data_IF_063364340666
#
_entry.id   IF_063364340666
#
_cell.length_a   1.000
_cell.length_b   1.000
_cell.length_c   1.000
_cell.angle_alpha   90.00
_cell.angle_beta   90.00
_cell.angle_gamma   90.00
#
_symmetry.space_group_name_H-M   'P 1'
#
loop_
_entity.id
_entity.type
_entity.pdbx_description
1 polymer ?
#
# COMPACT_ATOMS: atom_id res chain seq x y z
N UNK A 1 -4.84 -6.09 8.68
CA UNK A 1 -6.62 -5.57 8.35
C UNK A 1 -6.95 -5.57 6.65
N UNK A 2 -8.54 -5.46 6.88
CA UNK A 2 -8.56 -5.78 5.25
C UNK A 2 -9.52 -4.88 5.12
N UNK A 3 -8.68 -3.68 4.14
CA UNK A 3 -9.60 -2.93 3.11
C UNK A 3 -10.56 -3.21 2.21
N UNK A 4 -11.38 -3.05 2.14
CA UNK A 4 -12.71 -3.23 0.83
C UNK A 4 -13.43 -1.57 0.66
N UNK A 5 -13.05 -1.58 -1.06
CA UNK A 5 -13.20 -0.10 -1.48
C UNK A 5 -14.51 0.42 -2.10
N UNK A 6 -15.01 0.63 -0.76
CA UNK A 6 -16.83 0.88 -1.53
C UNK A 6 -16.45 2.76 -2.43
N UNK A 7 -17.93 2.61 -3.15
CA UNK A 7 -17.60 4.11 -3.63
C UNK A 7 -18.94 4.95 -3.46
N UNK A 8 -18.25 6.04 -2.96
CA UNK A 8 -19.08 6.67 -2.50
C UNK A 8 -20.54 7.62 -2.54
N UNK A 9 -20.22 7.55 -4.22
CA UNK A 9 -21.41 8.02 -4.84
C UNK A 9 -22.67 6.70 -4.98
N UNK A 10 -22.11 5.65 -4.96
CA UNK A 10 -22.64 4.63 -4.94
C UNK A 10 -23.01 3.79 -3.81
N UNK A 11 -22.70 4.83 -2.46
CA UNK A 11 -23.06 3.76 -1.51
C UNK A 11 -24.13 5.06 -0.84
N UNK A 12 -24.08 6.38 -1.17
CA UNK A 12 -25.04 7.40 -1.08
C UNK A 12 -26.53 7.42 -2.23
N UNK A 13 -26.18 6.70 -2.89
CA UNK A 13 -27.38 6.06 -3.79
C UNK A 13 -28.00 5.33 -3.58
N UNK A 14 -27.61 3.93 -2.77
CA UNK A 14 -27.71 2.97 -2.54
C UNK A 14 -27.53 2.12 -3.46
N UNK A 15 -26.84 2.07 -4.72
CA UNK A 15 -26.66 1.82 -6.02
C UNK A 15 -26.81 0.66 -5.81
N UNK A 16 -27.65 -0.30 -6.69
CA UNK A 16 -27.67 -2.13 -6.82
C UNK A 16 -27.13 -2.30 -8.54
N UNK A 17 -26.16 -2.74 -8.75
CA UNK A 17 -25.85 -3.51 -10.11
C UNK A 17 -25.07 -4.44 -10.38
N UNK A 18 -24.59 -5.15 -11.07
CA UNK A 18 -23.67 -6.20 -11.45
C UNK A 18 -22.54 -6.06 -10.49
N UNK A 19 -22.21 -5.01 -9.52
CA UNK A 19 -20.95 -5.10 -9.21
C UNK A 19 -21.14 -4.89 -7.29
N UNK A 20 -22.65 -4.06 -6.98
CA UNK A 20 -22.82 -3.77 -5.91
C UNK A 20 -24.31 -4.22 -5.33
N UNK A 21 -24.87 -3.93 -4.20
CA UNK A 21 -25.61 -4.05 -3.54
C UNK A 21 -25.86 -2.97 -2.87
N UNK A 22 -26.49 -2.13 -3.00
CA UNK A 22 -26.98 -1.00 -1.74
C UNK A 22 -25.53 0.06 -1.93
N UNK A 23 -25.07 -0.47 -2.49
CA UNK A 23 -23.69 0.21 -2.89
C UNK A 23 -22.24 -0.15 -2.56
N UNK A 24 -22.66 -1.12 -1.54
CA UNK A 24 -21.38 -2.51 -0.94
C UNK A 24 -21.53 -3.43 -2.19
N UNK A 25 -19.62 -3.49 -2.31
CA UNK A 25 -19.86 -4.43 -3.36
C UNK A 25 -19.77 -5.64 -2.94
N UNK A 26 -20.08 -6.61 -3.94
CA UNK A 26 -20.95 -7.82 -3.76
C UNK A 26 -20.01 -9.07 -2.65
N UNK A 27 -18.90 -8.51 -3.18
CA UNK A 27 -17.60 -9.56 -2.30
C UNK A 27 -17.49 -9.42 -1.10
N UNK A 28 -18.52 -8.44 -0.49
CA UNK A 28 -18.01 -7.85 0.88
C UNK A 28 -19.05 -7.73 1.63
N UNK A 29 -19.18 -8.82 2.29
CA UNK A 29 -20.29 -8.80 2.97
C UNK A 29 -20.08 -9.63 4.65
N UNK A 30 -21.61 -10.09 5.34
CA UNK A 30 -20.78 -10.40 6.99
C UNK A 30 -20.34 -12.01 6.92
N UNK A 31 -19.94 -12.89 6.00
CA UNK A 31 -19.25 -14.06 6.41
C UNK A 31 -18.08 -14.00 5.74
N UNK A 32 -17.37 -13.12 4.54
CA UNK A 32 -16.35 -12.60 4.81
C UNK A 32 -15.79 -11.41 5.92
N UNK A 33 -16.45 -10.64 6.47
CA UNK A 33 -16.45 -9.92 7.69
C UNK A 33 -15.82 -11.03 8.78
N UNK A 34 -17.01 -11.48 9.16
CA UNK A 34 -16.88 -12.74 10.07
C UNK A 34 -15.67 -14.06 10.39
N UNK A 35 -14.91 -14.77 8.65
CA UNK A 35 -14.07 -15.29 8.34
C UNK A 35 -12.69 -14.47 9.01
N UNK A 36 -12.38 -13.12 8.69
CA UNK A 36 -11.58 -12.30 9.18
C UNK A 36 -11.38 -12.17 10.96
N UNK A 37 -12.39 -11.89 11.04
CA UNK A 37 -12.74 -11.46 12.59
C UNK A 37 -12.25 -12.37 13.25
N UNK A 38 -13.42 -14.00 12.95
CA UNK A 38 -12.24 -14.92 13.74
C UNK A 38 -11.23 -15.47 13.45
N UNK A 39 -10.11 -14.56 13.02
CA UNK A 39 -8.90 -15.14 12.56
C UNK A 39 -8.39 -14.03 13.04
N UNK A 40 -8.78 -13.30 14.19
CA UNK A 40 -8.24 -12.13 14.64
C UNK A 40 -8.02 -10.71 13.83
N UNK A 41 -8.60 -10.78 12.72
CA UNK A 41 -7.72 -10.15 12.04
C UNK A 41 -9.30 -8.60 11.66
N UNK A 42 -9.20 -7.76 12.04
CA UNK A 42 -9.68 -6.22 11.96
C UNK A 42 -10.13 -5.97 10.66
N UNK A 43 -11.39 -5.68 9.98
CA UNK A 43 -11.89 -5.37 9.36
C UNK A 43 -12.29 -3.64 9.29
N UNK A 44 -12.36 -3.27 8.29
CA UNK A 44 -12.70 -2.17 7.91
C UNK A 44 -13.00 -1.88 6.58
N UNK A 45 -14.36 -1.37 6.43
CA UNK A 45 -14.11 -0.53 4.65
C UNK A 45 -13.68 1.12 4.28
N UNK A 46 -13.04 0.90 2.60
CA UNK A 46 -12.64 1.99 2.59
C UNK A 46 -13.36 3.03 2.09
N UNK A 47 -13.69 4.11 1.90
CA UNK A 47 -14.70 4.62 1.17
C UNK A 47 -14.16 5.60 -0.11
N UNK A 48 -13.79 5.29 -1.34
CA UNK A 48 -13.13 6.06 -2.24
C UNK A 48 -11.45 5.27 -2.53
N UNK A 49 -10.77 6.14 -2.51
CA UNK A 49 -9.55 6.01 -3.37
C UNK A 49 -8.96 7.18 -4.61
N UNK A 50 -7.70 7.04 -5.01
CA UNK A 50 -7.56 8.01 -5.96
C UNK A 50 -8.11 8.14 -7.19
N UNK A 51 -8.56 7.34 -7.51
CA UNK A 51 -9.77 6.83 -8.76
C UNK A 51 -11.34 7.13 -8.46
N UNK A 52 -11.64 7.67 -7.36
CA UNK A 52 -12.93 8.13 -6.87
C UNK A 52 -13.06 9.38 -6.20
N UNK A 53 -12.39 10.27 -6.79
CA UNK A 53 -12.37 11.72 -5.79
C UNK A 53 -13.37 12.46 -6.75
N UNK A 54 -13.71 12.17 -7.91
CA UNK A 54 -14.72 13.01 -8.63
C UNK A 54 -16.38 12.32 -7.79
N UNK A 55 -16.03 10.77 -7.69
CA UNK A 55 -17.54 10.19 -6.73
C UNK A 55 -17.54 10.83 -5.31
N UNK A 56 -16.68 11.51 -5.13
CA UNK A 56 -16.78 11.94 -3.62
C UNK A 56 -16.94 13.11 -3.47
N UNK A 57 -16.53 14.36 -4.72
CA UNK A 57 -17.02 15.36 -4.56
C UNK A 57 -18.43 15.40 -4.98
N UNK A 58 -18.81 14.33 -6.35
CA UNK A 58 -19.77 14.47 -6.16
C UNK A 58 -20.99 14.24 -5.17
N UNK A 59 -20.74 13.15 -4.22
CA UNK A 59 -21.32 12.76 -3.04
C UNK A 59 -21.70 13.60 -2.05
N UNK A 60 -20.51 14.24 -2.03
CA UNK A 60 -20.10 15.74 -0.58
C UNK A 60 -21.26 16.94 -1.50
N UNK A 61 -21.30 17.18 -2.50
CA UNK A 61 -21.88 18.17 -2.81
C UNK A 61 -23.61 17.81 -3.16
N UNK A 62 -23.68 16.71 -3.32
CA UNK A 62 -25.00 16.14 -3.37
C UNK A 62 -26.16 16.00 -2.16
N UNK A 63 -25.52 15.09 -0.87
CA UNK A 63 -25.83 15.19 0.14
C UNK A 63 -24.56 14.34 1.39
N UNK A 64 -23.47 15.35 1.54
CA UNK A 64 -22.81 14.54 2.78
C UNK A 64 -22.93 14.15 4.09
N UNK A 65 -24.44 14.29 4.53
CA UNK A 65 -25.03 14.12 5.74
C UNK A 65 -25.37 12.62 5.23
N UNK A 66 -26.43 12.43 5.01
CA UNK A 66 -26.74 11.29 4.18
C UNK A 66 -25.93 10.64 3.81
N UNK A 67 -24.96 10.71 3.39
CA UNK A 67 -23.61 9.82 2.53
C UNK A 67 -22.99 9.38 4.14
N UNK A 68 -22.67 10.28 5.15
CA UNK A 68 -22.41 10.36 6.58
C UNK A 68 -22.80 9.13 7.36
N UNK A 69 -25.01 9.53 6.94
CA UNK A 69 -25.66 8.35 7.60
C UNK A 69 -25.65 6.88 6.95
N UNK A 70 -25.48 6.94 5.74
CA UNK A 70 -25.28 5.54 5.24
C UNK A 70 -24.02 4.68 5.44
N UNK A 71 -22.75 5.47 5.27
CA UNK A 71 -21.67 4.87 5.86
C UNK A 71 -21.64 4.37 7.51
N UNK A 72 -22.62 5.35 8.00
CA UNK A 72 -22.93 4.59 9.30
C UNK A 72 -23.71 3.90 10.00
N UNK A 73 -24.41 3.72 8.79
CA UNK A 73 -25.66 2.34 9.19
C UNK A 73 -24.81 0.73 8.13
N UNK A 74 -24.38 1.13 7.17
CA UNK A 74 -23.26 0.20 6.75
C UNK A 74 -22.40 -0.56 7.80
N UNK A 75 -21.70 0.49 8.57
CA UNK A 75 -20.81 -0.22 9.42
C UNK A 75 -21.77 -0.83 10.48
N UNK A 76 -22.70 -0.54 11.25
CA UNK A 76 -23.83 -1.29 11.97
C UNK A 76 -23.84 -3.08 11.50
N UNK A 77 -24.00 -2.45 10.04
CA UNK A 77 -24.77 -3.81 9.01
C UNK A 77 -23.74 -4.58 9.50
N UNK A 78 -22.53 -4.96 9.43
CA UNK A 78 -21.34 -5.49 8.98
C UNK A 78 -20.48 -5.39 9.94
N UNK A 79 -20.66 -4.67 10.82
CA UNK A 79 -19.73 -5.05 12.47
C UNK A 79 -18.14 -4.46 12.10
N UNK A 80 -18.12 -3.26 11.22
CA UNK A 80 -16.59 -3.09 10.87
C UNK A 80 -17.03 -1.42 11.11
N UNK A 81 -15.34 -0.80 11.03
CA UNK A 81 -14.69 0.24 11.23
C UNK A 81 -14.89 0.82 9.70
N UNK A 82 -14.74 2.08 9.39
CA UNK A 82 -14.67 3.12 7.72
C UNK A 82 -13.62 3.57 8.41
N UNK A 83 -12.72 3.69 6.60
CA UNK A 83 -11.89 4.54 6.59
C UNK A 83 -12.28 5.60 5.11
N UNK A 84 -11.82 7.07 6.16
CA UNK A 84 -12.49 7.89 4.97
C UNK A 84 -11.05 7.86 3.85
N UNK A 85 -11.20 7.62 2.76
CA UNK A 85 -10.41 7.46 1.36
C UNK A 85 -10.24 8.76 0.56
N UNK A 86 -10.75 9.77 0.84
CA UNK A 86 -10.97 10.89 -0.23
C UNK A 86 -9.61 11.78 -0.50
N UNK A 87 -8.73 11.44 -1.47
CA UNK A 87 -7.67 11.97 -1.95
C UNK A 87 -7.68 12.93 -2.95
N UNK A 88 -8.71 14.38 -2.86
CA UNK A 88 -8.60 15.64 -3.38
C UNK A 88 -7.67 16.53 -2.88
N UNK A 89 -7.11 17.00 -3.93
CA UNK A 89 -5.44 17.70 -3.19
C UNK A 89 -6.16 19.25 -3.80
N UNK A 90 -6.65 19.69 -4.84
CA UNK A 90 -6.97 20.79 -5.01
C UNK A 90 -8.40 21.16 -4.55
N UNK A 91 -8.29 21.80 -3.92
CA UNK A 91 -9.68 22.69 -2.94
C UNK A 91 -10.78 21.42 -2.71
N UNK A 92 -10.48 20.43 -1.54
CA UNK A 92 -11.57 19.47 -1.62
C UNK A 92 -12.50 20.25 -0.37
N UNK A 93 -13.53 19.54 -0.49
CA UNK A 93 -14.77 19.68 0.14
C UNK A 93 -14.90 19.53 1.39
N UNK A 94 -14.21 20.58 2.37
CA UNK A 94 -13.69 20.09 3.66
C UNK A 94 -15.09 20.19 4.86
N UNK A 95 -16.45 21.49 4.32
CA UNK A 95 -17.63 21.43 4.82
C UNK A 95 -18.18 20.22 4.51
N UNK A 96 -18.40 19.87 3.39
CA UNK A 96 -18.84 18.26 3.17
C UNK A 96 -18.58 17.31 3.89
N UNK A 97 -17.14 16.96 4.18
CA UNK A 97 -16.36 16.25 4.73
C UNK A 97 -16.48 16.30 6.40
N UNK A 98 -16.93 17.01 6.94
CA UNK A 98 -17.34 17.58 8.27
C UNK A 98 -18.16 17.10 8.49
N UNK A 99 -19.52 17.56 7.70
CA UNK A 99 -20.79 17.06 7.99
C UNK A 99 -21.03 15.34 7.33
N UNK A 100 -20.14 15.07 6.91
CA UNK A 100 -19.95 13.29 6.57
C UNK A 100 -19.64 12.90 8.12
N UNK A 101 -18.59 13.13 8.66
CA UNK A 101 -18.06 12.80 9.83
C UNK A 101 -18.91 12.90 10.78
N UNK A 102 -19.79 14.27 11.02
CA UNK A 102 -20.68 14.56 12.31
C UNK A 102 -21.96 13.77 12.21
N UNK A 103 -22.27 13.37 10.91
CA UNK A 103 -23.90 12.27 10.73
C UNK A 103 -22.57 10.52 11.20
N UNK A 104 -22.34 10.55 10.81
CA UNK A 104 -21.35 9.29 11.11
C UNK A 104 -21.31 9.30 12.65
N UNK A 105 -20.34 10.52 13.06
CA UNK A 105 -20.52 10.30 14.68
C UNK A 105 -21.88 10.57 15.83
N UNK A 106 -22.77 10.96 15.18
CA UNK A 106 -23.68 11.05 15.64
C UNK A 106 -24.61 9.56 15.65
N UNK A 107 -24.21 8.39 14.94
CA UNK A 107 -24.60 6.81 14.85
C UNK A 107 -23.24 6.19 16.01
N UNK A 108 -21.86 6.86 15.49
CA UNK A 108 -21.13 5.71 15.97
C UNK A 108 -20.23 7.11 17.19
N UNK A 109 -20.52 7.33 18.57
CA UNK A 109 -19.89 7.94 18.97
C UNK A 109 -18.31 7.63 19.03
N UNK A 110 -17.32 8.27 19.47
CA UNK A 110 -15.75 8.35 19.58
C UNK A 110 -15.70 6.94 20.82
N UNK A 111 -15.50 5.56 20.68
CA UNK A 111 -15.00 4.78 21.48
C UNK A 111 -13.72 4.87 21.90
N UNK A 112 -13.17 5.10 23.05
CA UNK A 112 -12.10 5.34 23.69
C UNK A 112 -10.93 3.75 23.78
N UNK A 113 -12.13 3.03 24.27
CA UNK A 113 -11.53 1.89 24.12
C UNK A 113 -11.02 1.26 23.49
N UNK A 114 -11.42 1.41 22.14
CA UNK A 114 -11.58 0.81 21.01
C UNK A 114 -12.12 -1.23 21.10
N UNK A 115 -12.98 -0.87 21.55
CA UNK A 115 -13.95 -2.42 21.68
C UNK A 115 -14.85 -2.41 21.07
N UNK A 116 -15.67 -1.33 20.37
CA UNK A 116 -16.48 -0.89 19.49
C UNK A 116 -16.00 -0.83 18.03
N UNK A 117 -16.05 -1.72 16.85
CA UNK A 117 -15.37 -1.94 15.52
C UNK A 117 -16.23 -0.58 14.98
N UNK A 118 -17.36 -0.71 15.18
CA UNK A 118 -18.17 0.85 14.43
C UNK A 118 -17.68 2.06 14.76
N UNK A 119 -17.00 2.33 16.00
CA UNK A 119 -17.10 3.47 16.25
C UNK A 119 -15.39 3.72 15.83
N UNK A 120 -14.76 2.84 15.05
CA UNK A 120 -13.44 3.38 14.13
C UNK A 120 -13.76 3.81 13.11
N UNK A 121 -13.36 5.40 13.30
CA UNK A 121 -13.81 6.06 11.98
C UNK A 121 -11.72 6.54 12.04
N UNK A 122 -11.80 6.45 10.66
CA UNK A 122 -10.11 7.05 10.23
C UNK A 122 -10.40 7.65 8.87
N UNK A 123 -9.17 8.56 8.59
CA UNK A 123 -9.26 9.03 7.24
C UNK A 123 -7.65 8.70 7.04
N UNK A 124 -8.05 8.22 5.18
CA UNK A 124 -6.14 8.30 4.92
C UNK A 124 -5.81 9.52 4.22
N UNK A 125 -4.81 9.98 4.53
CA UNK A 125 -4.25 11.34 4.43
C UNK A 125 -2.93 10.97 3.49
N UNK A 126 -2.68 9.77 2.94
CA UNK A 126 -1.24 9.38 2.48
C UNK A 126 -1.90 9.64 0.53
N UNK A 127 -1.68 10.72 -0.08
CA UNK A 127 -1.47 10.34 -1.13
C UNK A 127 0.25 11.22 -1.39
N UNK A 128 0.85 10.23 -1.64
CA UNK A 128 2.04 10.46 -1.91
C UNK A 128 2.92 12.38 -1.49
N UNK A 129 3.28 11.98 -0.79
CA UNK A 129 4.43 13.01 -1.05
C UNK A 129 4.28 14.78 -1.39
N UNK A 130 3.14 15.55 -0.72
CA UNK A 130 2.61 16.36 -1.16
C UNK A 130 1.24 16.83 -1.61
N UNK A 131 0.17 15.54 -1.92
CA UNK A 131 -0.58 15.70 -3.06
C UNK A 131 -2.08 16.47 -1.94
N UNK A 132 -2.09 15.98 -0.80
CA UNK A 132 -3.19 16.56 0.34
C UNK A 132 -3.44 17.44 1.28
N UNK A 133 -2.30 18.16 1.23
CA UNK A 133 -2.24 19.44 2.11
C UNK A 133 -3.70 20.30 3.04
N UNK A 134 -4.18 20.17 1.73
CA UNK A 134 -5.31 21.09 2.72
C UNK A 134 -6.41 19.93 3.48
N UNK A 135 -5.97 18.66 3.53
CA UNK A 135 -6.95 17.85 4.31
C UNK A 135 -5.84 17.59 5.17
N UNK A 136 -4.99 17.52 5.60
CA UNK A 136 -3.50 17.12 6.65
C UNK A 136 -3.63 18.45 7.26
N UNK A 137 -3.87 19.67 7.06
CA UNK A 137 -3.96 20.86 7.62
C UNK A 137 -5.19 21.33 8.47
N UNK A 138 -6.28 20.64 7.61
CA UNK A 138 -7.72 20.72 8.51
C UNK A 138 -7.83 19.56 9.51
N UNK A 139 -7.36 18.43 9.35
CA UNK A 139 -7.69 17.34 9.88
C UNK A 139 -6.55 17.41 11.10
N UNK A 140 -5.88 17.91 11.00
CA UNK A 140 -4.84 18.41 12.46
C UNK A 140 -5.52 19.56 13.65
N UNK A 141 -5.62 20.74 12.54
CA UNK A 141 -6.62 21.49 13.46
C UNK A 141 -7.51 20.73 13.88
N UNK A 142 -8.76 20.04 13.37
CA UNK A 142 -10.31 20.16 13.62
C UNK A 142 -10.66 18.61 14.26
N UNK A 143 -9.31 17.46 13.87
CA UNK A 143 -9.97 16.23 14.31
C UNK A 143 -9.02 15.31 14.73
N UNK A 144 -7.81 15.57 14.85
CA UNK A 144 -6.94 14.78 15.39
C UNK A 144 -6.45 15.70 16.97
N UNK A 145 -7.28 16.29 17.40
CA UNK A 145 -6.90 17.15 19.10
C UNK A 145 -7.39 15.87 19.84
N UNK A 146 -6.15 16.16 20.88
CA UNK A 146 -5.96 15.43 22.12
C UNK A 146 -7.47 15.87 23.17
N UNK A 147 -7.98 16.33 23.17
CA UNK A 147 -9.28 16.79 23.83
C UNK A 147 -10.75 16.03 23.65
N UNK A 148 -10.92 15.99 22.45
CA UNK A 148 -12.11 15.22 21.72
C UNK A 148 -11.85 14.54 20.13
N UNK A 149 -10.91 13.51 20.19
CA UNK A 149 -10.96 13.08 18.85
C UNK A 149 -12.17 12.63 18.00
N UNK A 150 -12.38 13.23 17.14
CA UNK A 150 -13.14 12.77 16.32
C UNK A 150 -12.99 11.73 15.41
N UNK A 151 -12.08 11.49 15.03
CA UNK A 151 -11.38 10.25 14.48
C UNK A 151 -10.06 9.76 14.75
N UNK A 152 -9.72 8.62 14.59
CA UNK A 152 -8.03 8.07 14.82
C UNK A 152 -7.41 8.40 13.67
N UNK A 153 -6.27 8.96 13.26
CA UNK A 153 -5.61 8.70 12.15
C UNK A 153 -4.96 7.74 12.16
N UNK A 154 -5.05 6.57 10.98
CA UNK A 154 -3.89 5.40 10.63
C UNK A 154 -2.85 6.16 9.96
N UNK A 155 -1.72 6.73 10.01
CA UNK A 155 -1.00 7.16 8.52
C UNK A 155 -0.54 6.09 7.55
N UNK A 156 -0.72 5.81 6.56
CA UNK A 156 -0.28 5.09 5.66
C UNK A 156 0.80 5.36 4.93
N UNK A 157 1.22 7.15 4.88
CA UNK A 157 1.68 7.49 4.37
C UNK A 157 3.39 7.17 3.89
N UNK A 158 3.49 7.30 2.89
CA UNK A 158 4.77 7.47 2.19
C UNK A 158 5.97 7.99 2.96
N UNK A 159 7.05 7.59 2.97
CA UNK A 159 8.52 8.64 3.79
C UNK A 159 8.00 8.15 4.80
N UNK A 160 7.28 7.43 5.51
CA UNK A 160 7.30 6.59 6.86
C UNK A 160 7.81 5.23 7.05
N UNK A 161 8.70 4.66 6.09
CA UNK A 161 9.17 3.79 6.37
C UNK A 161 11.04 3.49 6.14
N UNK A 162 11.50 3.39 7.37
CA UNK A 162 12.95 3.07 6.80
C UNK A 162 13.08 1.67 6.48
N UNK A 163 14.29 1.29 5.78
CA UNK A 163 14.91 -0.10 5.41
C UNK A 163 15.00 -0.46 6.83
N UNK A 164 14.84 -1.69 6.95
CA UNK A 164 14.98 -2.41 8.26
C UNK A 164 16.09 -3.45 7.90
N UNK A 165 16.29 -3.90 6.83
CA UNK A 165 17.27 -4.64 6.23
C UNK A 165 16.89 -4.97 4.34
N UNK A 166 18.00 -4.96 3.90
CA UNK A 166 17.42 -6.07 2.10
C UNK A 166 18.54 -7.29 2.86
N UNK A 167 17.89 -8.29 2.02
CA UNK A 167 18.87 -9.86 1.66
C UNK A 167 18.27 -10.26 0.82
N UNK A 168 19.31 -11.16 -0.06
CA UNK A 168 19.35 -11.19 -1.34
C UNK A 168 19.30 -12.75 -1.95
N UNK A 169 18.78 -13.36 -2.82
CA UNK A 169 18.42 -14.77 -3.00
C UNK A 169 18.74 -14.93 -4.46
N UNK A 170 20.12 -15.53 -4.63
CA UNK A 170 20.61 -15.66 -5.72
C UNK A 170 20.50 -17.26 -6.41
N UNK A 171 19.82 -17.17 -7.52
CA UNK A 171 19.87 -18.34 -8.80
C UNK A 171 20.08 -18.27 -9.77
N UNK A 172 21.03 -19.57 -10.40
CA UNK A 172 22.09 -19.37 -11.41
C UNK A 172 21.08 -20.07 -12.49
N UNK A 173 21.53 -19.84 -13.88
CA UNK A 173 21.25 -20.09 -14.60
C UNK A 173 21.49 -21.74 -15.13
N UNK A 174 20.33 -22.70 -16.04
CA UNK A 174 20.58 -24.50 -15.52
C UNK A 174 22.21 -24.35 -16.20
N UNK A 175 22.55 -23.66 -17.25
CA UNK A 175 23.81 -23.85 -18.01
C UNK A 175 25.21 -23.71 -16.67
N UNK A 176 24.74 -22.85 -15.84
CA UNK A 176 25.52 -22.47 -14.63
C UNK A 176 25.33 -23.13 -13.87
N UNK A 177 24.65 -23.96 -12.96
CA UNK A 177 24.17 -24.97 -12.39
C UNK A 177 24.67 -26.57 -12.98
N UNK A 178 24.75 -26.25 -14.62
CA UNK A 178 25.33 -27.84 -14.96
C UNK A 178 26.99 -27.87 -14.82
N UNK A 179 27.62 -26.83 -14.68
CA UNK A 179 29.30 -25.85 -14.34
C UNK A 179 29.38 -25.72 -12.76
N UNK A 180 28.38 -26.36 -12.06
CA UNK A 180 28.53 -26.65 -10.33
C UNK A 180 28.08 -24.92 -9.72
N UNK A 181 27.46 -24.06 -10.41
CA UNK A 181 26.94 -23.24 -9.71
C UNK A 181 25.95 -23.49 -8.56
N UNK A 182 25.52 -23.32 -7.72
CA UNK A 182 24.81 -23.60 -6.41
C UNK A 182 23.89 -22.57 -5.91
N UNK A 183 22.65 -22.46 -6.09
CA UNK A 183 21.78 -21.62 -5.57
C UNK A 183 21.67 -21.52 -4.08
N UNK A 184 21.42 -20.51 -3.60
CA UNK A 184 20.59 -20.00 -2.17
C UNK A 184 20.01 -20.90 -1.66
N UNK A 185 20.92 -21.24 -0.66
CA UNK A 185 19.39 -22.18 0.29
C UNK A 185 19.00 -21.26 1.53
N UNK A 186 19.87 -20.13 1.25
CA UNK A 186 18.85 -18.95 2.35
C UNK A 186 19.09 -17.64 1.67
N UNK A 187 17.97 -16.66 2.23
CA UNK A 187 18.29 -15.39 2.51
C UNK A 187 19.82 -14.83 2.43
N UNK A 188 20.65 -14.48 1.69
CA UNK A 188 21.93 -13.51 2.29
C UNK A 188 22.13 -11.90 2.35
N UNK A 189 23.32 -12.13 3.21
CA UNK A 189 23.71 -10.76 2.70
C UNK A 189 24.34 -10.27 1.52
N UNK A 190 24.72 -9.01 1.36
CA UNK A 190 25.35 -8.12 -0.06
C UNK A 190 26.20 -8.47 -0.35
N UNK A 191 27.35 -8.76 0.66
CA UNK A 191 28.49 -9.18 0.56
C UNK A 191 28.97 -10.88 0.00
N UNK A 192 27.86 -11.66 0.62
CA UNK A 192 27.95 -13.03 0.15
C UNK A 192 27.25 -12.92 -1.13
N UNK A 193 26.34 -12.44 -1.95
CA UNK A 193 25.83 -12.13 -3.04
C UNK A 193 26.98 -11.72 -4.18
N UNK A 194 27.57 -10.50 -3.70
CA UNK A 194 28.21 -10.19 -4.77
C UNK A 194 29.87 -11.29 -4.82
N UNK A 195 29.78 -11.72 -3.81
CA UNK A 195 31.23 -12.60 -3.57
C UNK A 195 30.59 -14.22 -4.06
N UNK A 196 29.40 -14.14 -4.17
CA UNK A 196 29.20 -15.71 -5.19
C UNK A 196 29.16 -15.57 -6.80
N UNK A 197 28.51 -14.21 -7.10
CA UNK A 197 29.18 -13.41 -8.68
C UNK A 197 30.06 -13.53 -8.95
N UNK A 198 31.12 -13.08 -8.17
CA UNK A 198 32.55 -13.13 -8.53
C UNK A 198 33.13 -14.24 -8.69
N UNK A 199 32.59 -15.35 -8.12
CA UNK A 199 32.89 -16.59 -8.08
C UNK A 199 32.55 -17.77 -9.35
N UNK A 200 31.63 -16.89 -9.89
CA UNK A 200 31.20 -17.16 -11.58
C UNK A 200 32.22 -16.39 -12.68
N UNK A 201 33.01 -15.46 -12.14
CA UNK A 201 34.02 -14.60 -13.28
C UNK A 201 32.79 -13.25 -13.88
N UNK A 202 31.89 -13.42 -12.79
CA UNK A 202 30.86 -11.83 -13.16
C UNK A 202 31.79 -10.73 -12.65
N UNK A 203 32.06 -9.62 -12.71
CA UNK A 203 33.26 -8.13 -12.05
C UNK A 203 31.72 -7.41 -11.37
N UNK A 204 31.95 -7.10 -10.07
CA UNK A 204 30.85 -6.07 -9.89
C UNK A 204 31.04 -4.70 -10.05
N UNK A 205 30.24 -3.86 -11.00
CA UNK A 205 30.35 -2.52 -11.65
C UNK A 205 30.51 -2.84 -12.74
N UNK A 206 31.09 -4.40 -13.63
CA UNK A 206 30.85 -4.34 -15.35
C UNK A 206 30.13 -5.33 -15.59
N UNK A 207 29.97 -6.28 -14.60
CA UNK A 207 29.22 -7.56 -15.20
C UNK A 207 27.69 -7.24 -14.83
N UNK A 208 27.49 -6.58 -13.78
CA UNK A 208 26.50 -6.41 -12.49
C UNK A 208 26.60 -5.50 -11.93
N UNK A 209 25.64 -4.87 -10.89
CA UNK A 209 25.33 -3.92 -9.59
C UNK A 209 24.22 -4.59 -9.01
N UNK A 210 24.43 -4.63 -7.39
CA UNK A 210 23.63 -4.66 -6.73
C UNK A 210 23.68 -3.52 -5.73
N UNK A 211 22.44 -2.73 -5.13
CA UNK A 211 22.47 -1.75 -4.54
C UNK A 211 22.77 -2.18 -3.35
N UNK A 212 23.62 -1.25 -2.42
CA UNK A 212 23.96 -1.65 -0.76
C UNK A 212 23.17 -0.88 0.16
N UNK A 213 21.88 -1.56 0.52
CA UNK A 213 21.25 -0.23 1.29
C UNK A 213 21.10 -1.09 2.98
N UNK A 214 21.55 0.23 3.31
CA UNK A 214 21.82 -0.23 5.19
C UNK A 214 20.78 0.18 5.73
N UNK A 215 20.19 -0.30 7.12
CA UNK A 215 19.31 -0.11 7.85
C UNK A 215 19.18 1.30 8.18
N UNK A 216 17.88 1.83 8.46
CA UNK A 216 18.05 3.12 8.47
C UNK A 216 17.91 4.06 7.01
N UNK A 217 18.24 3.59 5.80
CA UNK A 217 17.93 4.34 4.92
C UNK A 217 16.51 4.54 4.49
N UNK A 218 15.91 5.68 4.18
CA UNK A 218 14.35 6.05 3.92
C UNK A 218 14.33 5.59 2.55
N UNK A 219 12.72 5.41 2.18
CA UNK A 219 12.47 4.89 1.39
C UNK A 219 12.07 5.81 0.72
N UNK A 220 12.22 6.41 -0.69
CA UNK A 220 12.19 7.57 -1.40
C UNK A 220 10.46 7.66 -1.89
N UNK A 221 9.59 8.47 -1.55
CA UNK A 221 8.56 8.55 -1.65
C UNK A 221 8.24 9.24 -2.90
N UNK A 222 8.97 9.54 -3.72
CA UNK A 222 8.98 9.61 -5.12
C UNK A 222 10.94 9.62 -5.92
N UNK A 223 10.34 8.43 -7.34
CA UNK A 223 11.69 7.92 -7.82
C UNK A 223 11.92 7.29 -7.57
N UNK A 224 12.65 5.84 -8.27
CA UNK A 224 12.83 4.95 -8.07
C UNK A 224 14.11 4.59 -7.34
N UNK A 225 13.76 3.54 -6.33
CA UNK A 225 15.27 2.84 -5.77
C UNK A 225 15.66 2.22 -6.38
N UNK A 226 17.15 2.30 -6.92
CA UNK A 226 17.90 1.17 -7.79
C UNK A 226 17.87 0.20 -6.93
N UNK A 227 17.72 -1.10 -7.20
CA UNK A 227 18.11 -1.91 -6.66
C UNK A 227 19.45 -2.94 -7.15
N UNK A 228 19.49 -2.89 -8.43
CA UNK A 228 20.90 -3.82 -8.95
C UNK A 228 20.51 -3.97 -10.92
N UNK A 229 21.46 -3.80 -11.82
CA UNK A 229 21.56 -3.94 -12.85
C UNK A 229 22.24 -5.34 -13.26
N UNK A 230 22.26 -5.59 -14.37
CA UNK A 230 23.13 -6.90 -14.78
C UNK A 230 22.96 -6.74 -16.16
N UNK A 231 24.56 -7.07 -17.07
CA UNK A 231 24.82 -7.40 -18.30
C UNK A 231 24.10 -8.70 -18.62
N UNK A 232 24.47 -8.99 -20.25
CA UNK A 232 24.18 -10.47 -21.13
C UNK A 232 24.97 -11.18 -20.57
N UNK A 233 26.13 -10.64 -20.00
CA UNK A 233 27.36 -11.91 -19.51
C UNK A 233 26.92 -12.53 -18.29
N UNK A 234 26.43 -11.48 -17.54
CA UNK A 234 25.79 -12.07 -15.82
C UNK A 234 24.22 -12.70 -15.92
N UNK A 235 23.36 -12.19 -17.23
CA UNK A 235 22.14 -13.26 -17.55
C UNK A 235 22.81 -14.39 -18.22
N UNK A 236 23.98 -14.76 -18.52
CA UNK A 236 24.25 -16.34 -19.05
C UNK A 236 24.50 -17.01 -17.71
N UNK A 237 24.90 -16.76 -16.95
CA UNK A 237 25.42 -17.35 -15.37
C UNK A 237 24.35 -17.36 -14.40
N UNK A 238 23.09 -15.94 -14.61
CA UNK A 238 22.08 -15.96 -13.19
C UNK A 238 21.12 -16.07 -14.18
N UNK A 239 19.99 -16.72 -13.72
CA UNK A 239 18.78 -17.14 -13.70
C UNK A 239 17.91 -15.51 -13.07
N UNK A 240 18.24 -15.59 -11.73
CA UNK A 240 17.41 -14.52 -10.96
C UNK A 240 17.94 -14.22 -10.08
N UNK A 241 17.54 -12.90 -9.34
CA UNK A 241 17.90 -12.05 -8.06
C UNK A 241 16.70 -11.90 -7.70
N UNK A 242 16.35 -12.58 -6.30
CA UNK A 242 15.25 -11.82 -5.05
C UNK A 242 15.93 -11.05 -4.98
N UNK A 243 15.39 -9.65 -4.12
CA UNK A 243 15.43 -9.11 -3.23
C UNK A 243 14.23 -9.19 -1.97
N UNK A 244 14.50 -9.08 -1.06
CA UNK A 244 13.49 -8.89 0.24
C UNK A 244 14.16 -8.06 0.66
N UNK A 245 12.86 -7.14 0.71
CA UNK A 245 13.26 -5.37 1.19
C UNK A 245 11.99 -5.41 2.70
N UNK A 246 12.40 -5.46 4.38
CA UNK A 246 12.26 -5.03 4.93
C UNK A 246 12.00 -3.90 5.52
N UNK A 247 10.97 -3.19 6.04
CA UNK A 247 11.20 -1.88 6.39
C UNK A 247 10.39 -1.66 7.97
N UNK A 248 10.65 -0.99 8.61
CA UNK A 248 9.75 -0.43 9.80
C UNK A 248 9.09 0.87 9.57
N UNK A 249 7.75 1.01 9.74
CA UNK A 249 7.74 2.53 9.60
C UNK A 249 7.26 3.22 10.88
N UNK A 250 6.81 4.62 10.64
CA UNK A 250 7.15 5.25 12.13
C UNK A 250 5.88 4.81 13.23
N UNK A 251 4.69 3.63 12.97
CA UNK A 251 4.68 3.23 14.13
C UNK A 251 4.80 2.00 14.47
N UNK A 252 6.22 1.52 14.10
CA UNK A 252 6.98 0.64 14.39
C UNK A 252 6.28 -0.77 14.12
N UNK A 253 5.49 -0.77 13.19
CA UNK A 253 4.79 -2.18 12.16
C UNK A 253 5.91 -2.36 11.05
N UNK A 254 6.49 -3.68 11.22
CA UNK A 254 7.17 -4.15 9.97
C UNK A 254 6.58 -4.71 8.71
N UNK A 255 7.15 -4.14 7.80
CA UNK A 255 6.17 -4.99 6.02
C UNK A 255 7.72 -5.52 5.19
N UNK A 256 7.26 -6.61 4.89
CA UNK A 256 8.00 -7.46 3.83
C UNK A 256 7.84 -7.26 2.26
N UNK A 257 8.71 -6.94 1.46
CA UNK A 257 8.41 -7.57 0.02
C UNK A 257 9.61 -8.19 -0.71
N UNK A 258 9.41 -9.64 -1.24
CA UNK A 258 10.00 -9.89 -2.56
C UNK A 258 9.66 -9.47 -3.58
N UNK A 259 11.20 -9.01 -4.39
CA UNK A 259 11.36 -8.42 -5.63
C UNK A 259 12.11 -9.58 -6.47
N UNK A 260 11.45 -9.48 -7.84
CA UNK A 260 12.55 -10.29 -8.63
C UNK A 260 12.54 -9.51 -9.49
N UNK A 261 14.49 -9.41 -9.74
CA UNK A 261 15.22 -8.09 -10.73
C UNK A 261 14.92 -8.51 -11.68
N UNK A 262 15.34 -10.24 -11.92
CA UNK A 262 14.86 -10.59 -13.70
C UNK A 262 13.74 -10.31 -14.08
N UNK A 263 12.89 -10.30 -13.51
CA UNK A 263 11.63 -10.87 -13.95
C UNK A 263 10.85 -10.26 -15.43
N UNK A 264 10.98 -10.63 -16.82
CA UNK A 264 11.33 -9.74 -17.79
C UNK A 264 12.09 -9.43 -18.54
N UNK A 265 13.27 -10.11 -17.64
CA UNK A 265 14.49 -9.60 -18.59
C UNK A 265 14.14 -10.27 -20.06
N UNK A 266 14.81 -9.45 -21.32
CA UNK A 266 14.87 -10.06 -22.30
C UNK A 266 16.02 -11.09 -22.26
N UNK A 267 16.13 -12.54 -22.11
CA UNK A 267 17.37 -13.06 -21.93
C UNK A 267 17.60 -13.64 -23.41
N UNK A 268 17.45 -13.04 -24.59
CA UNK A 268 16.80 -13.43 -25.71
C UNK A 268 16.31 -12.86 -26.86
N UNK A 269 16.91 -11.33 -26.58
CA UNK A 269 16.39 -10.54 -27.72
C UNK A 269 16.21 -10.20 -29.23
N UNK A 270 14.69 -10.43 -29.69
CA UNK A 270 14.46 -10.89 -30.95
C UNK A 270 14.60 -9.92 -31.98
N UNK A 271 14.95 -8.66 -31.58
CA UNK A 271 15.71 -7.71 -32.39
C UNK A 271 16.82 -7.10 -31.60
N UNK A 272 17.91 -7.34 -31.57
CA UNK A 272 19.16 -6.28 -31.43
C UNK A 272 18.97 -5.46 -32.10
N UNK A 273 19.03 -4.40 -31.38
CA UNK A 273 19.18 -2.79 -31.99
C UNK A 273 19.98 -2.99 -32.78
N UNK A 274 20.01 -2.31 -34.23
CA UNK A 274 21.00 -1.98 -34.81
C UNK A 274 22.35 -1.22 -33.80
N UNK A 275 23.68 -1.57 -33.90
CA UNK A 275 24.62 -0.55 -33.67
C UNK A 275 24.39 0.65 -33.60
N UNK A 276 24.68 1.43 -32.38
CA UNK A 276 25.06 3.14 -32.41
C UNK A 276 26.21 2.86 -33.68
N UNK A 277 26.43 3.85 -34.89
CA UNK A 277 27.35 3.71 -36.00
C UNK A 277 27.18 2.77 -36.84
#
# INVERSE_FOLDING_TARGET
MVLSFVQPLKLLNATTDSRTTNGVPIGMNSAVVDYFTSHGVRVMLSIGGITCTDAWNTALAQNATLLGQRAGALASQLGVGIKINYEQSAGPNLTGLQAFIDAYRAAHPYDVSGTDPTARLTIDVAAGDRWLIALDQYATAHWLTTGAPVGRVLNGAQDVAVTAGIDYWVTFAPAAKADGAVDFSRWGAWEESVACLEARGLTDREDFALDLIGAGRPIPAQGLMFLGWFTEKAMTEVDDILVRVRVTDRVGDTHERVIALMKGAIRSPQHPDPPPF
#
